data_IF_594620245666
#
_entry.id   IF_594620245666
#
_cell.length_a   1.000
_cell.length_b   1.000
_cell.length_c   1.000
_cell.angle_alpha   90.00
_cell.angle_beta   90.00
_cell.angle_gamma   90.00
#
_symmetry.space_group_name_H-M   'P 1'
#
loop_
_entity.id
_entity.type
_entity.pdbx_description
1 polymer ?
#
# COMPACT_ATOMS: atom_id res chain seq x y z
N UNK A 1 8.17 -50.98 -29.15
CA UNK A 1 8.32 -50.63 -27.29
C UNK A 1 8.88 -51.66 -26.91
N UNK A 2 9.67 -51.76 -26.12
CA UNK A 2 10.20 -53.01 -25.56
C UNK A 2 9.84 -52.49 -24.30
N UNK A 3 10.00 -53.72 -23.14
CA UNK A 3 9.90 -53.34 -22.13
C UNK A 3 10.89 -52.47 -21.04
N UNK A 4 12.27 -52.52 -21.70
CA UNK A 4 12.93 -51.88 -21.20
C UNK A 4 12.57 -50.34 -21.50
N UNK A 5 12.70 -50.47 -22.41
CA UNK A 5 12.34 -48.80 -23.38
C UNK A 5 10.94 -47.82 -22.05
N UNK A 6 10.26 -48.36 -21.62
CA UNK A 6 8.71 -48.32 -21.05
C UNK A 6 9.50 -47.98 -19.37
N UNK A 7 10.41 -49.15 -19.05
CA UNK A 7 10.81 -48.45 -17.64
C UNK A 7 11.71 -47.37 -17.53
N UNK A 8 12.61 -47.21 -18.42
CA UNK A 8 13.46 -45.74 -18.66
C UNK A 8 12.78 -45.03 -18.84
N UNK A 9 11.46 -44.99 -19.57
CA UNK A 9 10.64 -43.50 -19.54
C UNK A 9 10.03 -43.27 -18.56
N UNK A 10 9.63 -44.18 -17.70
CA UNK A 10 9.00 -43.76 -16.61
C UNK A 10 10.27 -43.26 -15.50
N UNK A 11 11.70 -43.90 -15.43
CA UNK A 11 12.33 -43.20 -14.75
C UNK A 11 12.81 -41.73 -14.80
N UNK A 12 12.89 -41.44 -16.28
CA UNK A 12 12.89 -40.44 -16.51
C UNK A 12 11.59 -39.34 -16.29
N UNK A 13 10.62 -39.70 -16.49
CA UNK A 13 9.38 -38.67 -16.04
C UNK A 13 9.02 -38.57 -14.56
N UNK A 14 9.49 -39.32 -13.83
CA UNK A 14 9.80 -39.54 -12.03
C UNK A 14 10.69 -38.82 -11.57
N UNK A 15 12.02 -38.76 -12.36
CA UNK A 15 12.59 -37.73 -11.87
C UNK A 15 12.85 -36.48 -12.77
N UNK A 16 12.17 -36.12 -13.92
CA UNK A 16 11.81 -34.71 -13.86
C UNK A 16 10.60 -34.36 -12.87
N UNK A 17 10.23 -35.36 -12.86
CA UNK A 17 9.13 -34.77 -11.58
C UNK A 17 9.71 -34.04 -10.05
N UNK A 18 10.28 -34.94 -9.69
CA UNK A 18 11.43 -34.77 -8.70
C UNK A 18 12.27 -33.59 -8.65
N UNK A 19 12.64 -32.90 -9.92
CA UNK A 19 13.42 -31.82 -9.95
C UNK A 19 12.12 -30.70 -10.08
N UNK A 20 11.03 -30.89 -10.57
CA UNK A 20 9.55 -30.15 -10.70
C UNK A 20 9.61 -29.76 -9.19
N UNK A 21 8.93 -30.53 -8.92
CA UNK A 21 8.33 -30.49 -7.14
C UNK A 21 9.74 -30.07 -6.38
N UNK A 22 10.96 -30.32 -6.39
CA UNK A 22 11.85 -29.57 -5.60
C UNK A 22 12.32 -28.14 -6.23
N UNK A 23 11.69 -27.55 -7.01
CA UNK A 23 12.03 -26.52 -7.15
C UNK A 23 10.80 -25.99 -6.88
N UNK A 24 9.49 -26.70 -7.04
CA UNK A 24 8.57 -25.75 -6.33
C UNK A 24 8.59 -25.55 -5.00
N UNK A 25 9.08 -26.15 -4.27
CA UNK A 25 9.38 -26.23 -3.15
C UNK A 25 10.33 -25.29 -2.29
N UNK A 26 11.08 -24.89 -3.00
CA UNK A 26 11.68 -23.75 -3.00
C UNK A 26 11.40 -22.25 -3.22
N UNK A 27 10.69 -22.43 -4.25
CA UNK A 27 10.16 -21.18 -4.78
C UNK A 27 9.27 -20.57 -3.46
N UNK A 28 8.05 -21.61 -3.24
CA UNK A 28 7.59 -21.36 -1.56
C UNK A 28 8.19 -20.86 -0.73
N UNK A 29 9.28 -22.07 -0.13
CA UNK A 29 9.93 -21.45 0.75
C UNK A 29 10.41 -19.83 0.99
N UNK A 30 10.60 -19.33 -0.59
CA UNK A 30 11.45 -18.10 -0.57
C UNK A 30 10.17 -17.15 -0.33
N UNK A 31 8.74 -17.92 -1.05
CA UNK A 31 7.67 -16.80 -1.19
C UNK A 31 7.35 -16.95 0.93
N UNK A 32 7.34 -17.77 1.36
CA UNK A 32 6.84 -18.04 2.92
C UNK A 32 8.04 -17.06 3.63
N UNK A 33 9.32 -17.32 3.25
CA UNK A 33 10.13 -16.61 3.72
C UNK A 33 9.98 -14.63 3.50
N UNK A 34 9.59 -14.64 2.46
CA UNK A 34 9.32 -13.20 1.95
C UNK A 34 7.79 -12.53 2.38
N UNK A 35 7.07 -13.69 2.98
CA UNK A 35 5.70 -13.21 3.82
C UNK A 35 6.10 -12.39 5.02
N UNK A 36 7.41 -11.57 5.21
CA UNK A 36 7.29 -10.49 5.97
C UNK A 36 6.30 -9.67 5.54
N UNK A 37 5.89 -9.27 4.53
CA UNK A 37 4.52 -8.74 4.04
C UNK A 37 3.42 -9.18 4.76
N UNK A 38 2.93 -9.99 5.20
CA UNK A 38 1.72 -11.20 5.12
C UNK A 38 1.65 -10.58 7.29
N UNK A 39 3.27 -10.92 7.66
CA UNK A 39 2.97 -10.16 9.21
C UNK A 39 3.10 -8.70 9.41
N UNK A 40 3.65 -7.50 8.71
CA UNK A 40 3.23 -6.30 8.59
C UNK A 40 1.80 -6.40 8.12
N UNK A 41 1.29 -6.29 7.20
CA UNK A 41 -0.03 -6.65 6.94
C UNK A 41 -1.04 -6.81 8.14
N UNK A 42 -0.81 -7.89 8.89
CA UNK A 42 -1.34 -8.41 9.75
C UNK A 42 -1.16 -7.42 10.67
N UNK A 43 0.21 -6.98 11.43
CA UNK A 43 0.53 -5.74 11.98
C UNK A 43 -0.50 -4.80 12.01
N UNK A 44 -0.11 -4.31 10.48
CA UNK A 44 -0.98 -2.72 10.27
C UNK A 44 -2.56 -3.43 10.35
N UNK A 45 -3.04 -4.19 10.30
CA UNK A 45 -4.25 -4.59 10.58
C UNK A 45 -4.95 -4.74 11.76
N UNK A 46 -4.16 -5.11 12.98
CA UNK A 46 -3.93 -5.03 14.65
C UNK A 46 -4.05 -3.54 14.79
N UNK A 47 -3.29 -3.03 14.71
CA UNK A 47 -2.54 -1.90 14.89
C UNK A 47 -3.34 -0.43 14.56
N UNK A 48 -4.26 -1.04 12.96
CA UNK A 48 -4.82 0.08 12.70
C UNK A 48 -6.44 -0.46 13.28
N UNK A 49 -6.92 -1.18 13.85
CA UNK A 49 -7.90 -1.85 14.29
C UNK A 49 -8.35 -0.68 15.87
N UNK A 50 -7.05 -0.39 16.61
CA UNK A 50 -6.88 0.00 17.43
C UNK A 50 -6.64 1.68 17.31
N UNK A 51 -6.08 1.90 16.42
CA UNK A 51 -6.17 3.22 16.35
C UNK A 51 -7.94 3.48 15.46
N UNK A 52 -8.07 2.97 14.40
CA UNK A 52 -9.94 3.43 14.02
C UNK A 52 -10.76 3.61 15.45
N UNK A 53 -10.45 3.01 16.41
CA UNK A 53 -11.48 2.46 17.50
C UNK A 53 -11.01 4.16 18.36
N UNK A 54 -10.11 4.29 18.48
CA UNK A 54 -9.34 5.62 19.30
C UNK A 54 -9.44 6.82 18.62
N UNK A 55 -9.45 6.43 16.80
CA UNK A 55 -9.74 7.59 16.14
C UNK A 55 -11.17 7.78 16.43
N UNK A 56 -12.37 6.88 16.13
CA UNK A 56 -13.59 7.48 15.98
C UNK A 56 -14.28 7.62 17.55
N UNK A 57 -13.56 7.66 18.85
CA UNK A 57 -13.44 8.08 19.76
C UNK A 57 -13.21 9.57 20.22
N UNK A 58 -11.96 9.86 19.59
CA UNK A 58 -11.17 11.43 19.27
C UNK A 58 -12.52 12.12 18.39
N UNK A 59 -12.63 11.22 17.24
CA UNK A 59 -13.94 11.94 16.11
C UNK A 59 -15.47 12.42 16.59
N UNK A 60 -15.65 11.42 18.05
CA UNK A 60 -17.16 11.89 18.41
C UNK A 60 -17.47 13.00 19.64
N UNK A 61 -15.59 12.75 20.13
CA UNK A 61 -15.80 14.24 21.18
C UNK A 61 -15.53 15.39 20.35
N UNK A 62 -14.52 15.71 19.24
CA UNK A 62 -14.74 16.65 18.25
C UNK A 62 -15.16 16.61 17.04
N UNK A 63 -16.34 16.66 17.19
CA UNK A 63 -16.72 16.46 15.63
C UNK A 63 -16.45 17.71 14.56
N UNK A 64 -16.22 18.67 15.36
CA UNK A 64 -15.56 20.73 14.53
C UNK A 64 -14.47 19.90 13.38
N UNK A 65 -13.34 19.60 14.38
CA UNK A 65 -12.04 19.14 13.97
C UNK A 65 -11.79 17.95 12.99
N UNK A 66 -12.94 17.21 13.34
CA UNK A 66 -13.01 15.79 13.32
C UNK A 66 -13.32 15.88 11.31
N UNK A 67 -14.31 17.06 11.48
CA UNK A 67 -14.81 17.22 9.96
C UNK A 67 -14.29 18.16 9.06
N UNK A 68 -13.44 19.18 9.52
CA UNK A 68 -12.45 20.11 9.29
C UNK A 68 -11.07 18.93 8.44
N UNK A 69 -10.73 17.71 9.37
CA UNK A 69 -9.94 17.08 9.25
C UNK A 69 -10.31 16.01 7.60
N UNK A 70 -11.82 15.68 8.08
CA UNK A 70 -12.01 14.60 6.72
C UNK A 70 -12.10 16.24 5.16
N UNK A 71 -12.56 16.92 5.86
CA UNK A 71 -12.86 17.78 4.42
C UNK A 71 -11.18 18.14 3.67
N UNK A 72 -10.51 18.54 4.93
CA UNK A 72 -8.47 18.43 4.30
C UNK A 72 -8.57 17.34 3.63
N UNK A 73 -8.67 16.44 3.96
CA UNK A 73 -8.26 15.31 3.60
C UNK A 73 -9.08 14.82 2.02
N UNK A 74 -10.50 15.13 1.88
CA UNK A 74 -10.76 15.39 0.90
C UNK A 74 -10.58 16.41 -0.26
N UNK A 75 -10.29 17.74 0.16
CA UNK A 75 -9.53 18.74 -0.32
C UNK A 75 -8.15 18.52 -0.89
N UNK A 76 -7.18 17.55 -0.73
CA UNK A 76 -6.38 16.80 -0.83
C UNK A 76 -5.77 16.12 -2.29
N UNK A 77 -7.03 15.23 -1.90
CA UNK A 77 -7.51 14.27 -3.13
C UNK A 77 -8.08 14.52 -3.89
N UNK A 78 -8.59 15.33 -4.05
CA UNK A 78 -9.59 16.50 -4.87
C UNK A 78 -8.62 17.33 -5.13
N UNK A 79 -7.54 17.54 -5.06
CA UNK A 79 -6.83 18.98 -5.06
C UNK A 79 -6.81 19.54 -6.65
N UNK A 80 -6.45 18.64 -7.31
CA UNK A 80 -6.76 18.59 -8.96
C UNK A 80 -7.60 18.91 -9.46
N UNK A 81 -8.76 18.12 -9.51
CA UNK A 81 -9.87 18.45 -9.98
C UNK A 81 -10.80 19.55 -9.12
N UNK A 82 -10.45 19.78 -8.25
CA UNK A 82 -11.06 21.18 -7.49
C UNK A 82 -10.55 22.19 -8.04
N UNK A 83 -9.21 22.27 -7.96
CA UNK A 83 -8.62 23.41 -9.17
C UNK A 83 -8.81 23.44 -10.39
N UNK A 84 -9.07 22.54 -11.25
CA UNK A 84 -9.37 22.30 -12.70
C UNK A 84 -11.19 23.13 -12.77
N UNK A 85 -11.96 22.41 -11.51
CA UNK A 85 -13.63 23.04 -11.83
C UNK A 85 -13.36 25.04 -11.12
N UNK A 86 -12.45 24.96 -10.46
CA UNK A 86 -12.18 26.44 -9.88
C UNK A 86 -11.53 27.55 -11.21
N UNK A 87 -10.68 26.66 -12.05
CA UNK A 87 -10.12 27.71 -13.40
C UNK A 87 -11.56 27.75 -14.17
N UNK A 88 -12.33 26.85 -14.80
CA UNK A 88 -13.40 26.41 -15.28
C UNK A 88 -14.20 27.37 -15.10
N UNK A 89 -14.63 27.82 -13.93
CA UNK A 89 -15.65 28.74 -13.20
C UNK A 89 -14.82 30.22 -13.20
N UNK A 90 -13.68 30.59 -12.67
CA UNK A 90 -13.35 31.50 -12.55
C UNK A 90 -12.35 32.05 -13.93
N UNK A 91 -12.44 31.30 -15.27
CA UNK A 91 -11.72 31.68 -16.34
C UNK A 91 -10.19 31.75 -16.06
N UNK A 92 -9.33 31.18 -15.28
CA UNK A 92 -7.91 31.45 -15.08
C UNK A 92 -7.09 30.85 -15.84
N UNK A 93 -6.40 31.32 -17.01
CA UNK A 93 -5.37 30.77 -17.78
C UNK A 93 -4.67 30.13 -16.77
N UNK A 94 -3.55 29.06 -16.88
CA UNK A 94 -2.46 28.09 -16.58
C UNK A 94 -1.81 28.49 -15.26
N UNK A 95 -1.98 28.43 -13.41
CA UNK A 95 -1.35 28.47 -12.76
C UNK A 95 -0.37 27.05 -12.53
N UNK A 96 0.51 27.66 -13.18
CA UNK A 96 1.77 26.72 -13.29
C UNK A 96 1.86 26.03 -11.85
N UNK A 97 2.35 24.78 -11.54
CA UNK A 97 2.37 24.26 -10.38
C UNK A 97 3.70 24.89 -9.66
N UNK A 98 3.24 25.62 -8.83
CA UNK A 98 3.77 25.90 -7.41
C UNK A 98 4.03 24.84 -6.36
N UNK A 99 4.90 24.14 -6.27
CA UNK A 99 5.87 23.54 -5.38
C UNK A 99 6.21 24.65 -4.53
N UNK A 100 5.52 24.96 -3.78
CA UNK A 100 6.06 25.49 -2.05
C UNK A 100 5.82 25.15 -1.23
N UNK A 101 6.55 23.81 -0.47
CA UNK A 101 6.90 23.34 0.99
C UNK A 101 6.80 24.88 1.60
N UNK A 102 5.69 25.24 2.12
CA UNK A 102 5.98 25.93 3.36
C UNK A 102 6.15 25.06 4.56
N UNK A 103 7.50 25.19 5.05
CA UNK A 103 7.89 24.37 6.09
C UNK A 103 9.03 24.70 6.54
N UNK A 104 9.35 25.86 7.10
CA UNK A 104 10.38 26.70 8.16
C UNK A 104 10.16 28.42 8.72
N UNK A 105 9.13 28.25 9.43
CA UNK A 105 8.79 29.48 10.29
C UNK A 105 9.19 29.01 11.60
N UNK A 106 9.30 28.00 12.57
CA UNK A 106 9.74 27.93 13.94
C UNK A 106 10.40 27.89 14.56
N UNK A 107 11.43 28.45 14.73
CA UNK A 107 12.42 28.60 15.66
C UNK A 107 12.92 29.77 15.75
N UNK A 108 12.94 31.04 16.48
CA UNK A 108 13.08 31.96 16.80
C UNK A 108 12.19 32.18 18.05
N UNK A 109 12.86 31.75 19.46
CA UNK A 109 12.25 32.26 20.86
C UNK A 109 12.43 30.95 21.76
N UNK A 110 13.04 31.14 22.66
CA UNK A 110 13.30 32.17 23.95
C UNK A 110 14.57 32.02 24.57
N UNK A 111 15.28 32.96 24.29
CA UNK A 111 16.32 33.43 25.11
C UNK A 111 17.52 32.17 25.55
#
# INVERSE_FOLDING_TARGET
MTEAEVIEAKRLRNTARDVFDTQKDLVRADLDAASLGKRVATRISEDGRYLAEEAANAANRNKALTGLGALAVTALVFRKPLMAFAGSIFGAEKVEDAEETAADTEKDRVE
#
